data_IF_214570058718
#
_entry.id   IF_214570058718
#
_cell.length_a   1.000
_cell.length_b   1.000
_cell.length_c   1.000
_cell.angle_alpha   90.00
_cell.angle_beta   90.00
_cell.angle_gamma   90.00
#
_symmetry.space_group_name_H-M   'P 1'
#
loop_
_entity.id
_entity.type
_entity.pdbx_description
1 polymer ?
#
# COMPACT_ATOMS: atom_id res chain seq x y z
N UNK A 1 -0.58 40.72 55.33
CA UNK A 1 0.79 41.70 55.67
C UNK A 1 1.33 41.82 54.12
N UNK A 2 1.94 42.78 53.40
CA UNK A 2 3.30 43.26 52.51
C UNK A 2 2.89 42.62 51.23
N UNK A 3 3.03 43.00 50.00
CA UNK A 3 4.01 43.38 48.86
C UNK A 3 4.73 42.32 48.06
N UNK A 4 4.99 42.56 47.28
CA UNK A 4 5.04 43.10 45.64
C UNK A 4 5.69 42.99 44.79
N UNK A 5 5.31 42.74 43.78
CA UNK A 5 5.64 43.62 42.17
C UNK A 5 7.10 42.90 42.03
N UNK A 6 7.38 42.70 40.72
CA UNK A 6 8.13 42.87 39.87
C UNK A 6 8.55 41.87 39.26
N UNK A 7 9.14 41.86 37.52
CA UNK A 7 9.40 42.63 36.82
C UNK A 7 9.11 42.08 34.97
N UNK A 8 8.58 43.21 34.44
CA UNK A 8 8.70 43.05 33.04
C UNK A 8 10.17 42.87 32.28
N UNK A 9 10.43 42.30 31.26
CA UNK A 9 11.32 42.66 30.07
C UNK A 9 11.00 41.96 28.95
N UNK A 10 10.39 43.27 28.29
CA UNK A 10 9.84 43.24 26.80
C UNK A 10 11.14 43.63 26.36
N UNK A 11 11.81 42.90 25.44
CA UNK A 11 12.90 43.77 24.46
C UNK A 11 12.18 43.34 22.96
N UNK A 12 11.85 43.88 22.01
CA UNK A 12 11.53 43.72 20.74
C UNK A 12 12.66 43.58 20.02
N UNK A 13 12.39 42.55 19.01
CA UNK A 13 13.11 42.49 17.80
C UNK A 13 11.87 43.10 16.65
N UNK A 14 12.06 43.76 15.58
CA UNK A 14 11.17 44.48 14.44
C UNK A 14 11.43 43.42 13.34
N UNK A 15 10.56 43.53 12.86
CA UNK A 15 10.38 43.32 11.12
C UNK A 15 10.99 42.19 10.20
N UNK A 16 10.14 41.19 9.92
CA UNK A 16 10.07 41.00 8.61
C UNK A 16 8.85 40.80 8.11
N UNK A 17 7.61 41.60 7.58
CA UNK A 17 6.43 41.38 7.27
C UNK A 17 6.28 40.36 5.75
N UNK A 18 5.64 38.94 5.98
CA UNK A 18 4.71 38.74 4.87
C UNK A 18 3.31 39.12 5.72
N UNK A 19 2.57 39.72 5.00
CA UNK A 19 1.40 40.12 5.58
C UNK A 19 0.53 38.94 4.82
N UNK A 20 0.21 37.90 5.19
CA UNK A 20 -0.68 37.20 4.61
C UNK A 20 -2.51 37.92 4.79
N UNK A 21 -2.47 38.21 3.76
CA UNK A 21 -3.71 38.65 2.76
C UNK A 21 -4.57 37.72 3.43
N UNK A 22 -5.75 37.84 3.54
CA UNK A 22 -6.62 37.45 3.95
C UNK A 22 -7.55 36.58 2.79
N UNK A 23 -7.29 35.12 2.19
CA UNK A 23 -8.24 34.41 1.49
C UNK A 23 -8.77 33.27 2.34
N UNK A 24 -9.93 33.40 2.76
CA UNK A 24 -10.19 32.25 3.72
C UNK A 24 -10.41 31.01 2.31
N UNK A 25 -9.66 30.06 2.12
CA UNK A 25 -10.13 29.08 0.81
C UNK A 25 -9.83 28.10 1.74
N UNK A 26 -10.96 26.99 1.62
CA UNK A 26 -10.75 25.80 2.74
C UNK A 26 -9.73 24.91 2.57
N UNK A 27 -8.67 25.70 3.45
CA UNK A 27 -7.54 24.33 3.69
C UNK A 27 -8.12 23.03 3.89
N UNK A 28 -9.04 22.62 4.08
CA UNK A 28 -9.78 21.31 4.37
C UNK A 28 -9.92 20.57 3.31
N UNK A 29 -9.72 21.02 1.82
CA UNK A 29 -9.95 20.03 0.91
C UNK A 29 -8.59 19.14 0.28
N UNK A 30 -7.53 20.45 1.07
CA UNK A 30 -6.06 19.56 0.31
C UNK A 30 -5.35 18.43 1.02
N UNK A 31 -6.07 18.49 2.68
CA UNK A 31 -5.83 17.72 3.36
C UNK A 31 -6.62 16.19 3.35
N UNK A 32 -8.31 16.41 2.98
CA UNK A 32 -9.02 15.13 2.34
C UNK A 32 -8.68 15.00 1.20
N UNK A 33 -7.93 15.53 0.06
CA UNK A 33 -7.58 14.69 -1.28
C UNK A 33 -6.53 13.61 -0.50
N UNK A 34 -5.23 14.32 -0.24
CA UNK A 34 -4.06 13.14 0.25
C UNK A 34 -4.20 11.97 1.25
N UNK A 35 -5.32 12.38 2.00
CA UNK A 35 -5.30 11.37 2.75
C UNK A 35 -6.27 9.85 2.14
N UNK A 36 -7.29 10.43 1.10
CA UNK A 36 -7.90 9.39 0.72
C UNK A 36 -7.07 8.86 -0.55
N UNK A 37 -6.24 9.33 -1.50
CA UNK A 37 -5.21 8.82 -2.31
C UNK A 37 -4.16 7.74 -1.45
N UNK A 38 -3.85 7.83 -0.40
CA UNK A 38 -2.87 7.62 0.34
C UNK A 38 -3.34 6.22 1.44
N UNK A 39 -4.88 6.41 1.42
CA UNK A 39 -5.32 5.05 2.62
C UNK A 39 -6.11 4.47 1.16
N UNK A 40 -6.26 4.78 -0.40
CA UNK A 40 -6.40 3.59 -1.53
C UNK A 40 -5.61 3.10 -1.68
N UNK A 41 -4.08 3.74 -1.82
CA UNK A 41 -2.90 2.72 -2.57
C UNK A 41 -2.80 1.48 -1.04
N UNK A 42 -2.93 1.76 0.10
CA UNK A 42 -2.51 0.91 0.75
C UNK A 42 -3.36 0.21 1.51
N UNK A 43 -5.04 0.18 0.83
CA UNK A 43 -5.97 -0.42 1.16
C UNK A 43 -6.07 -1.65 -0.42
N UNK A 44 -5.55 -0.83 -1.64
CA UNK A 44 -4.90 -2.46 -2.39
C UNK A 44 -3.89 -3.30 -2.02
N UNK A 45 -2.82 -2.76 -1.55
CA UNK A 45 -1.88 -3.98 -0.92
C UNK A 45 -2.12 -4.86 0.29
N UNK A 46 -3.26 -4.35 0.75
CA UNK A 46 -3.31 -5.19 2.29
C UNK A 46 -4.29 -6.05 1.66
N UNK A 47 -4.74 -6.24 0.33
CA UNK A 47 -5.71 -7.13 -0.39
C UNK A 47 -4.74 -8.12 -1.14
N UNK A 48 -3.54 -7.86 -0.81
CA UNK A 48 -2.20 -9.27 -1.59
C UNK A 48 -1.89 -10.19 -0.28
N UNK A 49 -2.19 -11.68 -0.64
CA UNK A 49 -1.92 -12.36 0.28
C UNK A 49 -0.36 -12.96 -0.35
N UNK A 50 0.73 -12.68 0.53
CA UNK A 50 2.26 -13.07 0.70
C UNK A 50 1.92 -14.70 0.99
N UNK A 51 1.17 -14.73 1.89
CA UNK A 51 1.35 -16.13 1.92
C UNK A 51 1.25 -16.86 0.68
N UNK A 52 0.46 -16.90 0.14
CA UNK A 52 -0.42 -17.35 -1.25
C UNK A 52 0.58 -17.61 -2.21
N UNK A 53 1.47 -16.27 -2.04
CA UNK A 53 2.26 -15.83 -2.96
C UNK A 53 3.99 -17.18 -2.51
N UNK A 54 4.25 -17.10 -1.23
CA UNK A 54 4.96 -17.94 -1.33
C UNK A 54 4.76 -19.42 -1.53
N UNK A 55 3.42 -19.72 -1.04
CA UNK A 55 3.35 -21.14 -1.23
C UNK A 55 3.16 -21.67 -2.70
N UNK A 56 2.53 -20.90 -4.13
CA UNK A 56 2.92 -20.70 -4.82
C UNK A 56 4.29 -20.40 -5.60
N UNK A 57 5.17 -20.27 -4.39
CA UNK A 57 6.94 -20.35 -5.37
C UNK A 57 7.26 -21.61 -5.01
N UNK A 58 7.09 -22.03 -3.48
CA UNK A 58 6.92 -23.26 -3.15
C UNK A 58 7.15 -24.26 -3.95
N UNK A 59 5.85 -24.44 -4.90
CA UNK A 59 5.34 -25.33 -5.68
C UNK A 59 6.08 -25.76 -7.07
N UNK A 60 6.28 -23.95 -7.61
CA UNK A 60 7.24 -24.05 -8.70
C UNK A 60 8.79 -24.46 -8.21
N UNK A 61 9.20 -24.24 -7.18
CA UNK A 61 10.32 -24.82 -7.17
C UNK A 61 10.60 -26.05 -6.74
N UNK A 62 9.43 -26.66 -6.33
CA UNK A 62 9.42 -28.03 -6.09
C UNK A 62 9.37 -28.84 -7.09
N UNK A 63 8.90 -28.67 -8.58
CA UNK A 63 8.46 -29.07 -9.29
C UNK A 63 9.96 -29.16 -10.20
N UNK A 64 10.90 -27.82 -9.92
CA UNK A 64 12.45 -27.83 -10.53
C UNK A 64 13.04 -29.01 -9.86
N UNK A 65 12.78 -29.46 -8.62
CA UNK A 65 13.72 -30.40 -7.97
C UNK A 65 13.31 -31.40 -8.15
N UNK A 66 11.89 -32.14 -8.32
CA UNK A 66 11.84 -33.23 -9.01
C UNK A 66 12.45 -33.48 -10.50
N UNK A 67 12.76 -32.20 -11.14
CA UNK A 67 13.51 -32.78 -12.82
C UNK A 67 15.28 -32.63 -11.81
N UNK A 68 15.04 -32.44 -11.37
CA UNK A 68 16.89 -32.47 -10.85
C UNK A 68 17.09 -33.46 -10.35
N UNK A 69 16.03 -34.13 -10.11
CA UNK A 69 16.43 -35.36 -9.15
C UNK A 69 16.35 -35.69 -7.81
N UNK A 70 15.97 -34.74 -6.99
CA UNK A 70 15.79 -34.33 -5.86
C UNK A 70 14.22 -34.44 -5.19
N UNK A 71 13.75 -35.66 -5.22
CA UNK A 71 12.03 -35.85 -4.66
C UNK A 71 11.92 -35.57 -3.33
N UNK A 72 13.47 -35.27 -2.13
CA UNK A 72 13.07 -34.93 -0.57
C UNK A 72 12.49 -33.55 -0.40
N UNK A 73 13.47 -32.80 -1.32
CA UNK A 73 13.47 -31.46 -1.34
C UNK A 73 12.51 -30.65 -2.40
N UNK A 74 11.76 -31.79 -2.96
CA UNK A 74 10.40 -31.57 -3.50
C UNK A 74 9.24 -31.63 -2.63
N UNK A 75 9.46 -32.94 -2.01
CA UNK A 75 8.70 -33.34 -0.65
C UNK A 75 8.31 -32.39 0.31
N UNK A 76 9.66 -31.64 0.55
CA UNK A 76 9.79 -30.70 1.85
C UNK A 76 8.89 -29.17 1.51
N UNK A 77 9.14 -28.39 0.14
CA UNK A 77 8.68 -27.92 -0.58
C UNK A 77 7.11 -27.87 -0.38
N UNK A 78 6.70 -28.98 -0.79
CA UNK A 78 5.32 -29.47 -1.12
C UNK A 78 4.42 -29.31 0.43
N UNK A 79 5.48 -29.51 1.48
CA UNK A 79 4.65 -29.66 2.46
C UNK A 79 4.55 -28.09 3.42
N UNK A 80 5.42 -27.34 2.68
CA UNK A 80 5.70 -26.30 3.18
C UNK A 80 4.74 -25.29 2.52
N UNK A 81 4.18 -25.66 1.01
CA UNK A 81 3.59 -25.09 0.41
C UNK A 81 1.59 -24.99 1.22
N UNK A 82 1.98 -26.42 1.60
CA UNK A 82 0.72 -27.08 2.32
C UNK A 82 0.14 -26.31 3.62
N UNK A 83 1.19 -26.09 4.63
CA UNK A 83 1.14 -25.57 5.60
C UNK A 83 0.79 -24.19 5.35
N UNK A 84 1.61 -23.38 4.68
CA UNK A 84 0.77 -22.00 3.96
C UNK A 84 -0.44 -21.62 3.55
N UNK A 85 -0.87 -22.62 2.99
CA UNK A 85 -2.43 -22.88 2.23
C UNK A 85 -3.18 -23.32 3.22
N UNK A 86 -3.20 -23.90 4.26
CA UNK A 86 -4.02 -24.61 5.47
C UNK A 86 -3.69 -24.08 6.92
N UNK A 87 -3.01 -23.15 7.13
CA UNK A 87 -2.66 -22.20 7.75
C UNK A 87 -4.31 -21.49 8.35
N UNK A 88 -4.77 -22.04 9.54
CA UNK A 88 -6.23 -21.48 9.80
C UNK A 88 -6.19 -20.16 10.80
N UNK A 89 -4.72 -19.39 11.05
CA UNK A 89 -4.58 -17.95 11.79
C UNK A 89 -5.15 -17.24 10.85
N UNK A 90 -5.01 -17.62 9.15
CA UNK A 90 -4.84 -16.76 8.44
C UNK A 90 -6.24 -16.22 7.59
N UNK A 91 -6.53 -15.31 7.74
CA UNK A 91 -7.94 -14.25 7.41
C UNK A 91 -8.19 -14.39 5.99
N UNK A 92 -8.13 -15.76 5.03
CA UNK A 92 -8.32 -15.89 3.71
C UNK A 92 -9.14 -15.40 2.58
N UNK A 93 -10.12 -14.55 3.70
CA UNK A 93 -11.35 -13.87 2.47
C UNK A 93 -11.29 -12.28 2.58
N UNK A 94 -10.29 -11.98 3.39
CA UNK A 94 -9.70 -10.76 2.69
C UNK A 94 -9.15 -10.25 2.06
N UNK A 95 -8.36 -11.40 1.10
CA UNK A 95 -7.50 -11.06 -0.30
C UNK A 95 -8.53 -12.25 -1.05
N UNK A 96 -9.96 -12.45 -0.33
CA UNK A 96 -10.76 -12.80 -2.04
C UNK A 96 -11.00 -11.88 -3.10
N UNK A 97 -10.65 -12.70 -4.51
CA UNK A 97 -11.39 -11.46 -5.02
C UNK A 97 -12.66 -11.39 -5.19
N UNK A 98 -13.59 -10.60 -5.28
CA UNK A 98 -15.04 -10.18 -5.56
C UNK A 98 -15.49 -10.40 -6.74
N UNK A 99 -16.73 -11.26 -6.78
CA UNK A 99 -17.28 -11.22 -8.14
C UNK A 99 -17.05 -12.53 -9.09
N UNK A 100 -15.29 -12.86 -8.71
CA UNK A 100 -15.30 -14.08 -9.79
C UNK A 100 -15.61 -15.04 -9.30
N UNK A 101 -16.35 -16.13 -10.06
CA UNK A 101 -16.88 -17.44 -9.76
C UNK A 101 -15.76 -18.22 -10.04
N UNK A 102 -15.41 -19.13 -9.57
CA UNK A 102 -14.71 -20.69 -9.52
C UNK A 102 -15.26 -21.53 -10.56
N UNK A 103 -14.24 -22.56 -10.86
CA UNK A 103 -14.88 -23.49 -11.55
C UNK A 103 -15.24 -24.39 -10.67
N UNK A 104 -15.07 -24.96 -8.99
CA UNK A 104 -15.27 -25.85 -7.94
C UNK A 104 -16.46 -24.79 -7.23
N UNK A 105 -17.60 -25.46 -6.54
CA UNK A 105 -18.14 -24.93 -5.83
C UNK A 105 -17.86 -24.66 -4.67
N UNK A 106 -18.24 -23.67 -3.58
CA UNK A 106 -17.49 -23.09 -2.36
C UNK A 106 -15.93 -22.51 -2.51
N UNK A 107 -15.43 -22.71 -3.79
CA UNK A 107 -13.89 -22.19 -3.91
C UNK A 107 -14.05 -20.62 -4.63
N UNK A 108 -12.46 -20.06 -3.79
CA UNK A 108 -12.93 -18.35 -4.25
C UNK A 108 -10.96 -18.20 -4.63
N UNK A 109 -11.09 -17.41 -5.60
CA UNK A 109 -9.28 -17.12 -6.26
C UNK A 109 -9.40 -15.85 -5.16
N UNK A 110 -7.95 -16.35 -4.92
CA UNK A 110 -7.24 -15.23 -3.45
C UNK A 110 -6.03 -14.34 -4.32
N UNK A 111 -6.45 -13.45 -4.25
CA UNK A 111 -5.26 -12.33 -4.74
C UNK A 111 -3.72 -12.39 -4.18
N UNK A 112 -2.92 -13.46 -4.63
CA UNK A 112 -1.48 -13.32 -4.19
C UNK A 112 -0.41 -12.41 -4.86
N UNK A 113 -0.62 -11.75 -5.98
CA UNK A 113 0.08 -11.21 -6.53
C UNK A 113 -0.19 -9.68 -7.47
N UNK A 114 0.08 -8.83 -7.83
CA UNK A 114 0.04 -7.80 -8.32
C UNK A 114 0.89 -6.96 -9.14
N UNK A 115 0.09 -6.76 -10.41
CA UNK A 115 1.50 -5.72 -11.37
C UNK A 115 0.85 -4.42 -11.99
N UNK A 116 1.36 -3.78 -12.50
CA UNK A 116 1.28 -1.96 -12.69
C UNK A 116 1.01 -2.69 -14.44
N UNK A 117 0.01 -2.95 -15.48
CA UNK A 117 0.00 -2.33 -16.55
C UNK A 117 0.17 -0.86 -16.84
N UNK A 118 1.24 -0.01 -17.65
CA UNK A 118 0.57 1.68 -17.87
C UNK A 118 0.93 1.38 -19.43
N UNK A 119 -0.04 1.90 -19.90
CA UNK A 119 -0.25 2.74 -21.46
C UNK A 119 0.18 4.13 -21.39
N UNK A 120 1.13 4.85 -21.97
CA UNK A 120 1.25 6.11 -22.63
C UNK A 120 1.97 6.05 -23.85
N UNK A 121 1.78 7.51 -24.21
CA UNK A 121 2.51 7.70 -25.69
C UNK A 121 3.47 7.81 -25.76
N UNK A 122 4.25 7.88 -24.93
CA UNK A 122 5.81 8.61 -24.67
C UNK A 122 6.26 9.39 -25.47
N UNK A 123 5.05 10.28 -25.60
CA UNK A 123 5.83 11.67 -26.17
C UNK A 123 5.21 12.31 -24.71
N UNK A 124 6.81 13.08 -24.90
CA UNK A 124 6.33 14.72 -23.75
C UNK A 124 5.80 15.86 -24.30
N UNK A 125 4.65 16.52 -23.53
CA UNK A 125 4.25 17.66 -23.81
C UNK A 125 4.08 18.07 -22.48
N UNK A 126 3.67 19.87 -22.54
CA UNK A 126 3.77 20.78 -21.47
C UNK A 126 2.55 20.01 -20.60
N UNK A 127 1.44 19.18 -21.46
CA UNK A 127 0.09 19.10 -20.13
C UNK A 127 0.42 17.85 -19.63
N UNK A 128 1.02 16.77 -20.04
CA UNK A 128 1.67 15.66 -19.72
C UNK A 128 2.65 15.89 -18.65
N UNK A 129 3.12 17.13 -18.38
CA UNK A 129 4.62 17.26 -17.63
C UNK A 129 3.26 17.78 -16.54
N UNK A 130 2.25 18.44 -16.77
CA UNK A 130 1.45 18.92 -15.53
C UNK A 130 0.71 17.67 -14.66
N UNK A 131 0.25 17.22 -16.02
CA UNK A 131 -0.79 15.96 -15.03
C UNK A 131 0.38 14.79 -14.42
N UNK A 132 1.64 14.67 -14.55
CA UNK A 132 2.55 14.00 -14.17
C UNK A 132 2.58 14.65 -12.89
N UNK A 133 2.96 15.97 -12.60
CA UNK A 133 3.11 16.53 -11.19
C UNK A 133 1.97 16.64 -10.38
N UNK A 134 0.94 16.55 -11.06
CA UNK A 134 -0.61 16.04 -10.36
C UNK A 134 -0.44 15.28 -9.90
N UNK A 135 -0.01 13.75 -10.11
CA UNK A 135 -0.46 12.90 -10.04
C UNK A 135 0.73 12.09 -8.61
N UNK A 136 1.71 12.87 -8.81
CA UNK A 136 3.12 12.81 -7.88
C UNK A 136 2.48 12.90 -6.26
#
# INVERSE_FOLDING_TARGET
MKRLIMATMVTAILASSTVWAADNAPVAAQQQTQQVQQTQKTAAAERISEQGLYAMRDVQVARLALFHGDPEKAKELTNEASALLSDDSTEWAKFAKPGKKTNLNDDQYIVINASVGISESYVATPEKEAAIKNCQ
#
